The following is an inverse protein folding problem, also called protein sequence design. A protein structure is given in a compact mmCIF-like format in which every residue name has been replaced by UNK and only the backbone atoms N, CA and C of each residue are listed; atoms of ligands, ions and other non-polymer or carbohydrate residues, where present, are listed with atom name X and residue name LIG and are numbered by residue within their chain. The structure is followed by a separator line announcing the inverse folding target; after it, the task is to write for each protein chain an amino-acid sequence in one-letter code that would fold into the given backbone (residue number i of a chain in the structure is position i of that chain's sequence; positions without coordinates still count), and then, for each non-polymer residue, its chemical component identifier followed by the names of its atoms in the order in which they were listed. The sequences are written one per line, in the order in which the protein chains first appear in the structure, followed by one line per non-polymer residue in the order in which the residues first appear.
data_IF_482999926697
#
_entry.id   IF_482999926697
#
_cell.length_a   1.000
_cell.length_b   1.000
_cell.length_c   1.000
_cell.angle_alpha   90.00
_cell.angle_beta   90.00
_cell.angle_gamma   90.00
#
_symmetry.space_group_name_H-M   'P 1'
#
loop_
_entity.id
_entity.type
_entity.pdbx_description
1 polymer ?
#
# COMPACT_ATOMS: atom_id res chain seq x y z
N UNK A 1 -24.47 8.28 -23.59
CA UNK A 1 -24.17 7.57 -22.14
C UNK A 1 -22.78 7.80 -22.46
N UNK A 2 -21.93 8.75 -22.02
CA UNK A 2 -20.55 9.22 -21.62
C UNK A 2 -19.88 9.12 -20.69
N UNK A 3 -21.40 9.57 -20.00
CA UNK A 3 -20.51 9.94 -18.48
C UNK A 3 -20.03 8.77 -17.19
N UNK A 4 -20.61 7.98 -17.79
CA UNK A 4 -20.27 6.55 -16.92
C UNK A 4 -18.76 6.18 -17.36
N UNK A 5 -18.54 6.22 -18.58
CA UNK A 5 -17.37 6.38 -19.43
C UNK A 5 -16.13 7.12 -18.85
N UNK A 6 -16.25 8.34 -18.45
CA UNK A 6 -15.69 9.42 -18.21
C UNK A 6 -15.60 9.39 -16.77
N UNK A 7 -15.82 8.60 -15.87
CA UNK A 7 -15.72 8.49 -14.10
C UNK A 7 -14.99 7.69 -14.01
N UNK A 8 -15.53 6.38 -15.13
CA UNK A 8 -14.67 5.38 -15.09
C UNK A 8 -12.93 5.87 -15.39
N UNK A 9 -12.59 6.76 -16.48
CA UNK A 9 -11.44 6.80 -16.94
C UNK A 9 -10.95 8.01 -16.23
N UNK A 10 -11.70 8.92 -15.03
CA UNK A 10 -11.73 10.20 -14.05
C UNK A 10 -11.04 9.37 -12.79
N UNK A 11 -11.81 8.11 -12.22
CA UNK A 11 -11.03 7.24 -11.30
C UNK A 11 -9.65 6.79 -11.31
N UNK A 12 -9.84 5.91 -12.54
CA UNK A 12 -8.51 5.24 -13.15
C UNK A 12 -7.10 6.26 -12.98
N UNK A 13 -7.45 7.80 -13.54
CA UNK A 13 -6.88 8.69 -13.67
C UNK A 13 -6.22 9.22 -12.00
N UNK A 14 -7.39 9.01 -11.58
CA UNK A 14 -6.55 9.75 -10.03
C UNK A 14 -5.83 8.49 -9.28
N UNK A 15 -6.51 7.27 -9.06
CA UNK A 15 -5.84 6.36 -8.70
C UNK A 15 -4.28 6.00 -8.87
N UNK A 16 -4.28 6.09 -10.35
CA UNK A 16 -2.60 5.86 -10.73
C UNK A 16 -1.68 7.26 -10.81
N UNK A 17 -2.45 8.58 -10.51
CA UNK A 17 -1.68 9.58 -9.64
C UNK A 17 -1.19 9.49 -8.47
N UNK A 18 -2.20 8.67 -7.52
CA UNK A 18 -2.26 8.54 -6.21
C UNK A 18 -0.88 7.94 -6.16
N UNK A 19 -1.07 6.12 -7.01
CA UNK A 19 0.02 5.50 -6.94
C UNK A 19 1.54 5.57 -7.52
N UNK A 20 1.61 6.50 -8.42
CA UNK A 20 3.21 7.19 -8.83
C UNK A 20 3.51 7.67 -7.22
N UNK A 21 3.58 9.06 -6.49
CA UNK A 21 3.89 8.85 -5.14
C UNK A 21 3.92 8.35 -3.97
N UNK A 22 3.28 7.38 -4.02
CA UNK A 22 3.71 6.19 -3.21
C UNK A 22 4.46 5.15 -3.35
N UNK A 23 4.76 5.23 -5.03
CA UNK A 23 5.44 4.04 -5.16
C UNK A 23 7.07 4.81 -5.85
N UNK A 24 7.46 5.88 -5.23
CA UNK A 24 8.44 6.79 -5.69
C UNK A 24 10.00 5.87 -5.44
N UNK A 25 9.78 5.26 -4.73
CA UNK A 25 11.10 4.40 -4.01
C UNK A 25 11.42 3.31 -5.21
N UNK A 26 10.49 2.70 -5.66
CA UNK A 26 11.14 1.63 -6.62
C UNK A 26 11.60 2.47 -8.21
N UNK A 27 11.90 3.36 -8.11
CA UNK A 27 12.45 4.00 -9.73
C UNK A 27 11.30 3.80 -11.01
N UNK A 28 10.06 3.67 -10.60
CA UNK A 28 9.00 3.55 -11.67
C UNK A 28 8.54 4.90 -11.81
N UNK A 29 8.83 5.41 -12.93
CA UNK A 29 9.26 6.73 -13.92
C UNK A 29 7.58 7.30 -13.79
N UNK A 30 6.66 6.36 -14.30
CA UNK A 30 5.20 6.58 -15.05
C UNK A 30 4.42 5.94 -14.65
N UNK A 31 2.99 5.96 -14.85
CA UNK A 31 2.26 5.18 -14.90
C UNK A 31 1.80 4.14 -15.88
N UNK A 32 2.45 4.17 -17.05
CA UNK A 32 3.02 3.47 -18.23
C UNK A 32 4.00 2.25 -17.66
N UNK A 33 5.12 2.61 -16.75
CA UNK A 33 6.22 1.52 -16.06
C UNK A 33 5.52 0.96 -15.10
N UNK A 34 4.32 1.36 -14.35
CA UNK A 34 3.99 0.88 -13.34
C UNK A 34 3.02 -0.20 -13.84
N UNK A 35 2.22 0.44 -14.91
CA UNK A 35 1.20 -1.34 -15.73
C UNK A 35 1.97 -2.02 -16.20
N UNK A 36 3.02 -1.71 -17.10
CA UNK A 36 3.92 -2.97 -17.49
C UNK A 36 4.73 -3.84 -16.61
N UNK A 37 4.95 -3.36 -15.60
CA UNK A 37 5.25 -4.26 -14.10
C UNK A 37 4.46 -4.88 -13.05
N UNK A 38 3.08 -4.45 -13.17
CA UNK A 38 2.12 -4.91 -12.63
C UNK A 38 0.93 -4.53 -13.30
N UNK A 39 0.81 -5.70 -14.37
CA UNK A 39 -0.61 -5.31 -15.64
C UNK A 39 -1.71 -5.53 -14.65
N UNK A 40 -2.07 -6.79 -13.39
CA UNK A 40 -3.04 -6.60 -12.95
C UNK A 40 -3.64 -5.52 -12.28
N UNK A 41 -2.83 -4.19 -11.70
CA UNK A 41 -3.21 -3.00 -11.50
C UNK A 41 -4.29 -2.77 -12.01
N UNK A 42 -4.48 -2.82 -13.68
CA UNK A 42 -6.27 -2.31 -13.83
C UNK A 42 -7.11 -2.91 -14.26
N UNK A 43 -7.25 -4.22 -13.38
CA UNK A 43 -7.89 -4.93 -13.14
C UNK A 43 -8.77 -4.55 -11.93
N UNK A 44 -7.45 -4.52 -10.93
CA UNK A 44 -8.19 -3.90 -9.19
C UNK A 44 -8.57 -3.12 -9.19
N UNK A 45 -7.80 -1.61 -10.37
CA UNK A 45 -8.84 -0.26 -10.24
C UNK A 45 -9.98 -0.53 -10.81
N UNK A 46 -10.54 -1.69 -11.46
CA UNK A 46 -11.76 -1.46 -12.26
C UNK A 46 -12.74 -2.43 -11.34
N UNK A 47 -12.07 -3.37 -10.31
CA UNK A 47 -12.85 -3.71 -9.24
C UNK A 47 -13.31 -2.77 -8.07
N UNK A 48 -12.41 -2.51 -7.73
CA UNK A 48 -12.67 -1.16 -6.84
C UNK A 48 -14.05 -0.12 -7.06
N UNK A 49 -13.46 0.03 -8.47
CA UNK A 49 -14.68 1.01 -8.87
C UNK A 49 -16.59 0.37 -9.15
N UNK A 50 -16.29 -0.78 -9.41
CA UNK A 50 -17.23 -1.61 -9.30
C UNK A 50 -17.74 -1.60 -7.66
N UNK A 51 -17.49 -1.95 -7.05
CA UNK A 51 -17.94 -0.96 -6.01
C UNK A 51 -18.21 0.00 -5.27
N UNK A 52 -17.94 0.72 -6.04
CA UNK A 52 -17.61 2.67 -5.34
C UNK A 52 -16.99 2.58 -4.80
N UNK A 53 -15.82 2.16 -4.54
CA UNK A 53 -15.01 2.59 -3.48
C UNK A 53 -14.20 3.73 -3.89
N UNK A 54 -14.06 4.75 -2.77
CA UNK A 54 -12.64 5.59 -2.96
C UNK A 54 -12.02 5.25 -3.46
N UNK A 55 -11.09 6.04 -4.47
CA UNK A 55 -10.20 5.87 -5.14
C UNK A 55 -8.31 5.92 -3.91
N UNK A 56 -8.30 6.85 -2.74
CA UNK A 56 -7.35 6.56 -1.70
C UNK A 56 -7.55 4.90 -0.99
N UNK A 57 -8.76 4.59 -1.27
CA UNK A 57 -9.19 2.77 -0.87
C UNK A 57 -8.44 2.26 -1.92
N UNK A 58 -8.43 2.21 -3.00
CA UNK A 58 -8.06 1.30 -4.22
C UNK A 58 -6.61 1.67 -3.92
N UNK A 59 -5.99 2.87 -3.69
CA UNK A 59 -4.35 3.15 -3.82
C UNK A 59 -3.69 2.46 -2.80
N UNK A 60 -4.07 2.86 -1.70
CA UNK A 60 -3.58 1.90 -0.36
C UNK A 60 -3.65 0.56 -0.38
N UNK A 61 -4.87 -0.09 -0.70
CA UNK A 61 -5.18 -1.68 -1.13
C UNK A 61 -4.18 -1.85 -2.42
N UNK A 62 -4.22 -1.61 -3.53
CA UNK A 62 -2.73 -1.41 -4.42
C UNK A 62 -1.60 -1.28 -3.97
N UNK A 63 -1.17 -0.42 -3.26
CA UNK A 63 0.25 -0.57 -2.97
C UNK A 63 0.72 -1.76 -1.63
N UNK A 64 -0.25 -1.72 -1.32
CA UNK A 64 0.21 -2.92 -0.04
C UNK A 64 0.40 -3.85 -0.96
N UNK A 65 -0.41 -4.93 -2.00
CA UNK A 65 0.17 -5.28 -2.46
C UNK A 65 1.29 -5.53 -3.65
N UNK A 66 1.53 -4.50 -4.17
CA UNK A 66 3.06 -4.38 -5.07
C UNK A 66 4.05 -4.34 -4.28
N UNK A 67 3.97 -3.68 -2.44
CA UNK A 67 5.15 -3.62 -2.09
C UNK A 67 5.30 -4.85 -1.02
N UNK A 68 4.44 -5.58 -0.93
CA UNK A 68 4.39 -7.39 -0.37
C UNK A 68 5.00 -8.33 -1.59
N UNK A 69 4.01 -7.99 -2.48
CA UNK A 69 5.00 -8.63 -3.79
C UNK A 69 6.61 -8.31 -3.78
N UNK A 70 6.75 -7.25 -4.15
CA UNK A 70 8.03 -6.62 -3.94
C UNK A 70 8.92 -7.44 -3.04
N UNK A 71 8.56 -7.18 -1.56
CA UNK A 71 9.23 -7.71 -0.46
C UNK A 71 9.63 -9.71 -1.06
N UNK A 72 7.84 -10.11 -1.01
CA UNK A 72 8.61 -11.88 -1.42
C UNK A 72 8.69 -12.20 -1.94
N UNK A 73 9.32 -11.80 -3.64
CA UNK A 73 9.67 -11.79 -4.43
C UNK A 73 11.36 -11.33 -4.58
N UNK A 74 11.79 -10.50 -4.10
CA UNK A 74 13.40 -9.97 -4.44
C UNK A 74 13.90 -9.48 -3.42
N UNK A 75 13.65 -10.17 -2.26
CA UNK A 75 14.32 -9.92 -0.69
C UNK A 75 14.17 -10.88 -0.07
N UNK A 76 15.44 -11.36 0.60
CA UNK A 76 15.64 -12.51 1.35
C UNK A 76 15.32 -11.84 2.48
N UNK A 77 15.75 -12.80 3.63
CA UNK A 77 15.39 -12.69 5.22
C UNK A 77 16.13 -11.70 5.75
N UNK A 78 17.80 -11.83 5.51
CA UNK A 78 18.59 -10.90 5.73
C UNK A 78 18.31 -9.45 5.40
N UNK A 79 18.18 -8.93 3.69
CA UNK A 79 17.39 -8.19 3.26
C UNK A 79 16.31 -7.43 3.85
N UNK A 80 15.64 -7.95 4.18
CA UNK A 80 13.96 -7.99 4.57
C UNK A 80 14.31 -7.49 6.44
N UNK A 81 15.24 -7.83 6.93
CA UNK A 81 15.51 -7.65 8.68
C UNK A 81 16.47 -6.22 8.47
N UNK A 82 17.43 -5.83 7.68
CA UNK A 82 17.91 -4.51 7.00
C UNK A 82 17.04 -3.23 6.98
N UNK A 83 16.07 -3.74 6.48
CA UNK A 83 14.75 -2.49 5.68
C UNK A 83 14.13 -2.35 7.09
N UNK A 84 13.80 -3.32 7.67
CA UNK A 84 12.63 -3.32 9.15
C UNK A 84 13.35 -2.34 9.85
N UNK A 85 15.10 -2.59 10.50
CA UNK A 85 16.33 -1.42 10.93
C UNK A 85 15.98 -0.55 10.50
N UNK A 86 16.02 -0.08 8.92
CA UNK A 86 16.00 1.39 8.40
C UNK A 86 14.85 1.91 8.80
N UNK A 87 13.12 1.25 8.43
CA UNK A 87 12.31 1.95 8.86
C UNK A 87 12.28 2.40 10.04
N UNK A 88 12.77 1.75 11.06
CA UNK A 88 12.62 2.24 12.77
C UNK A 88 13.99 3.35 12.95
N UNK A 89 14.51 3.06 12.34
CA UNK A 89 15.75 4.21 12.31
C UNK A 89 15.39 5.58 11.76
N UNK A 90 14.94 6.91 12.74
CA UNK A 90 14.85 8.19 12.44
C UNK A 90 16.18 8.63 11.92
N UNK A 91 17.15 8.86 12.76
CA UNK A 91 18.27 9.04 12.59
C UNK A 91 19.24 9.30 10.76
N UNK A 92 18.59 7.94 10.25
CA UNK A 92 19.00 8.21 8.55
C UNK A 92 17.97 8.53 8.02
N UNK A 93 18.68 10.16 6.91
CA UNK A 93 17.57 10.44 6.09
C UNK A 93 16.93 9.64 4.91
N UNK A 94 15.58 9.84 4.43
CA UNK A 94 14.98 8.63 3.43
C UNK A 94 15.86 8.46 2.03
N UNK A 95 16.65 9.70 1.63
CA UNK A 95 17.36 9.13 0.51
C UNK A 95 18.43 8.43 0.57
N UNK A 96 19.11 8.58 1.70
CA UNK A 96 20.25 6.87 2.06
C UNK A 96 19.68 5.89 2.09
N UNK A 97 18.23 5.56 2.48
CA UNK A 97 18.03 3.80 2.77
C UNK A 97 17.13 3.51 1.39
N UNK A 98 17.45 2.29 1.55
CA UNK A 98 17.37 1.53 0.52
C UNK A 98 16.02 1.29 -0.25
N UNK A 99 15.90 1.27 -1.68
CA UNK A 99 14.82 1.54 -2.49
C UNK A 99 13.86 1.13 -2.15
N UNK A 100 13.25 0.05 -1.47
CA UNK A 100 12.05 -0.54 -0.85
C UNK A 100 11.67 0.02 0.47
N UNK A 101 12.71 0.32 0.78
CA UNK A 101 12.24 1.25 2.51
C UNK A 101 11.91 2.59 2.12
N UNK A 102 12.29 3.59 1.13
CA UNK A 102 11.98 4.35 0.29
C UNK A 102 10.70 4.65 0.07
N UNK A 103 10.18 3.59 -0.83
CA UNK A 103 9.18 3.47 -1.52
C UNK A 103 7.89 3.25 -0.05
N UNK A 104 8.12 2.31 0.91
CA UNK A 104 7.10 1.94 2.11
C UNK A 104 7.10 3.59 2.76
N UNK A 105 8.02 4.18 3.14
CA UNK A 105 7.80 5.37 4.00
C UNK A 105 7.15 6.22 2.94
N UNK A 106 7.48 6.65 1.64
CA UNK A 106 6.27 7.46 0.85
C UNK A 106 4.93 7.13 1.03
N UNK A 107 4.79 5.71 0.73
CA UNK A 107 3.47 5.07 0.72
C UNK A 107 2.59 5.62 2.15
N UNK A 108 3.37 5.17 3.30
CA UNK A 108 3.00 5.47 4.72
C UNK A 108 2.67 7.40 4.73
N UNK A 109 3.84 7.98 4.20
CA UNK A 109 3.46 9.15 4.53
C UNK A 109 2.11 10.06 3.52
N UNK A 110 2.26 9.49 2.33
CA UNK A 110 0.92 9.58 1.40
C UNK A 110 -0.56 9.33 2.53
N UNK A 111 -0.30 7.83 2.70
CA UNK A 111 -1.66 7.63 3.43
C UNK A 111 -2.21 8.37 4.79
N UNK A 112 -0.83 8.65 5.83
CA UNK A 112 -0.71 9.35 6.80
C UNK A 112 -1.70 10.75 6.51
N UNK A 113 -1.18 11.64 5.55
CA UNK A 113 -1.84 13.12 5.22
C UNK A 113 -2.90 12.85 4.41
N UNK A 114 -3.28 11.37 3.95
CA UNK A 114 -5.12 11.70 3.56
C UNK A 114 -5.63 11.17 4.64
N UNK A 115 -5.24 10.05 5.54
CA UNK A 115 -5.90 10.45 6.87
C UNK A 115 -6.27 11.81 7.88
N UNK A 116 -5.01 12.02 7.87
CA UNK A 116 -5.32 13.64 8.67
C UNK A 116 -5.50 14.56 7.82
N UNK A 117 -5.89 14.65 6.44
CA UNK A 117 -6.16 16.15 5.91
C UNK A 117 -7.27 15.77 5.37
N UNK A 118 -8.07 14.42 5.10
CA UNK A 118 -9.01 14.05 4.03
C UNK A 118 -9.99 13.78 4.33
N UNK A 119 -10.22 12.67 6.17
CA UNK A 119 -11.10 12.11 6.36
C UNK A 119 -11.17 10.79 6.15
N UNK A 120 -9.50 9.98 5.43
CA UNK A 120 -9.41 8.91 5.15
C UNK A 120 -9.25 8.01 6.02
N UNK A 121 -10.07 6.97 6.07
CA UNK A 121 -10.09 5.78 7.33
C UNK A 121 -8.73 5.29 7.54
N UNK A 122 -8.10 5.30 9.07
CA UNK A 122 -7.32 5.12 9.72
C UNK A 122 -6.69 3.26 9.79
N UNK A 123 -8.13 3.24 9.76
CA UNK A 123 -8.07 1.41 9.62
C UNK A 123 -7.48 0.86 8.29
N UNK A 124 -7.09 1.40 7.12
CA UNK A 124 -7.06 1.40 5.54
C UNK A 124 -5.20 1.16 5.90
N UNK A 125 -5.04 2.84 6.36
CA UNK A 125 -3.37 2.84 6.26
C UNK A 125 -3.06 1.71 7.83
N UNK A 126 -3.73 0.98 8.43
CA UNK A 126 -2.96 0.52 9.63
C UNK A 126 -3.36 -0.28 9.21
N UNK A 127 -4.27 -1.04 8.31
CA UNK A 127 -4.14 -2.61 7.41
C UNK A 127 -2.90 -2.62 6.59
N UNK A 128 -3.03 -1.51 5.65
CA UNK A 128 -1.72 -1.48 4.54
C UNK A 128 -0.31 -1.67 5.20
N UNK A 129 0.38 -0.90 6.32
CA UNK A 129 1.16 -0.84 7.53
C UNK A 129 1.55 -2.48 7.73
N UNK A 130 0.39 -2.72 8.12
CA UNK A 130 0.66 -4.42 9.10
C UNK A 130 0.78 -5.34 7.98
N UNK A 131 0.17 -5.49 6.85
CA UNK A 131 0.68 -6.69 5.48
C UNK A 131 2.25 -6.29 5.05
N UNK A 132 2.80 -5.01 4.95
CA UNK A 132 3.97 -4.57 4.58
C UNK A 132 5.18 -5.15 5.40
N UNK A 133 4.63 -4.91 6.89
CA UNK A 133 5.66 -5.08 7.79
C UNK A 133 5.19 -6.82 8.34
N UNK A 134 3.94 -7.48 7.94
CA UNK A 134 3.91 -8.80 8.41
C UNK A 134 4.87 -9.04 6.87
N UNK A 135 4.83 -8.79 5.87
CA UNK A 135 5.54 -9.51 4.35
C UNK A 135 7.21 -9.57 5.05
N UNK A 136 8.07 -8.29 5.63
CA UNK A 136 8.97 -8.20 5.90
C UNK A 136 9.31 -8.98 7.04
N UNK A 137 8.90 -9.48 8.02
CA UNK A 137 9.03 -10.72 8.84
C UNK A 137 8.81 -11.64 8.50
N UNK A 138 8.70 -11.94 7.05
CA UNK A 138 8.50 -12.76 6.58
C UNK A 138 7.36 -13.97 6.60
N UNK A 139 6.55 -13.37 7.04
CA UNK A 139 5.25 -13.74 6.75
C UNK A 139 4.52 -14.03 5.92
N UNK A 140 3.79 -15.24 5.50
CA UNK A 140 2.92 -15.99 3.98
C UNK A 140 1.56 -14.87 4.31
N UNK A 141 0.81 -15.30 3.09
CA UNK A 141 0.16 -14.62 2.97
C UNK A 141 -1.77 -14.88 4.11
N UNK A 142 -1.47 -16.47 4.15
CA UNK A 142 -2.34 -16.70 5.09
C UNK A 142 -1.88 -16.26 7.01
N UNK A 143 -0.44 -16.68 6.95
CA UNK A 143 -0.58 -16.06 8.41
C UNK A 143 -0.83 -14.63 8.54
N UNK A 144 -0.38 -14.09 8.31
CA UNK A 144 -0.68 -12.06 7.85
C UNK A 144 -2.43 -12.21 7.80
N UNK A 145 -3.04 -12.81 7.28
CA UNK A 145 -4.41 -13.18 7.00
C UNK A 145 -5.17 -13.54 8.51
N UNK A 146 -4.13 -14.11 9.14
CA UNK A 146 -4.80 -15.19 10.69
C UNK A 146 -4.22 -13.64 11.51
N UNK A 147 -3.31 -13.03 11.68
CA UNK A 147 -2.94 -11.92 12.19
C UNK A 147 -3.52 -10.47 12.07
N UNK A 148 -4.34 -10.53 11.13
CA UNK A 148 -5.23 -9.23 10.93
C UNK A 148 -6.58 -9.64 11.50
N UNK A 149 -7.23 -10.90 11.24
CA UNK A 149 -8.53 -11.30 12.16
C UNK A 149 -8.41 -11.15 13.24
N UNK A 150 -7.19 -11.93 14.07
CA UNK A 150 -7.19 -11.56 15.37
C UNK A 150 -7.38 -10.39 15.91
N UNK A 151 -6.49 -9.42 15.02
CA UNK A 151 -6.55 -7.88 15.75
C UNK A 151 -7.73 -7.33 16.37
N UNK A 152 -8.31 -7.88 14.61
CA UNK A 152 -9.50 -7.21 14.63
C UNK A 152 -11.09 -7.80 15.37
N UNK A 153 -10.82 -9.09 15.88
CA UNK A 153 -11.45 -9.54 16.93
C UNK A 153 -11.11 -9.21 18.55
N UNK A 154 -9.64 -9.12 18.29
CA UNK A 154 -9.33 -7.87 19.91
C UNK A 154 -9.69 -6.54 20.33
N UNK A 155 -9.70 -6.16 19.02
CA UNK A 155 -10.51 -4.34 19.14
C UNK A 155 -11.49 -4.34 19.11
N UNK A 156 -12.29 -5.55 18.32
CA UNK A 156 -13.95 -5.62 18.69
C UNK A 156 -14.68 -5.93 20.61
N UNK A 157 -13.42 -6.87 20.70
CA UNK A 157 -13.98 -7.15 22.25
C UNK A 157 -13.61 -6.35 23.13
N UNK A 158 -12.72 -5.39 22.75
CA UNK A 158 -12.08 -4.05 23.56
C UNK A 158 -13.02 -2.50 23.97
N UNK A 159 -14.21 -2.92 22.46
CA UNK A 159 -15.31 -1.92 22.59
C UNK A 159 -16.40 -2.32 22.77
N UNK A 160 -16.47 -3.43 23.21
CA UNK A 160 -17.54 -3.80 23.75
C UNK A 160 -18.06 -4.02 25.31
N UNK A 161 -17.05 -3.71 26.04
CA UNK A 161 -16.90 -3.65 27.00
C UNK A 161 -16.42 -2.46 28.00
#
# INVERSE_FOLDING_TARGET
MFGAWLERRRYRTRVLNALMPMLDGLGLTSAKALLRHYPGIENAVLDHHGRGDDHRVAAMAIVGTVLTDQIERHYDADQRAAILAQLTDNATPKASKDRLAQAILSAEEVAHLWVENSGADRGLRDLMMSEIIGALQGYGAEERSRRRLHRALSAAVHATG
#
